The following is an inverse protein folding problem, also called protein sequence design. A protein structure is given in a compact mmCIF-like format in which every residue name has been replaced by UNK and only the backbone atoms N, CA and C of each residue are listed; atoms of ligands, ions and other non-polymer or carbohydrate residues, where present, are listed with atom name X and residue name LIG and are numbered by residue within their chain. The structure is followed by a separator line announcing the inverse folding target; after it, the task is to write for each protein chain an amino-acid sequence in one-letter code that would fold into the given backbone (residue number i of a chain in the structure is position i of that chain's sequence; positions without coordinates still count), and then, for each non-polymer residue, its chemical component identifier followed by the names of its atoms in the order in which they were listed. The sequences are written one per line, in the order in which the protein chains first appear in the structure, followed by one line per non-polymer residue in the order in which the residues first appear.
data_IF_840523495330
#
_entry.id   IF_840523495330
#
_cell.length_a   1.000
_cell.length_b   1.000
_cell.length_c   1.000
_cell.angle_alpha   90.00
_cell.angle_beta   90.00
_cell.angle_gamma   90.00
#
_symmetry.space_group_name_H-M   'P 1'
#
loop_
_entity.id
_entity.type
_entity.pdbx_description
1 polymer ?
#
# COMPACT_ATOMS: atom_id res chain seq x y z
N UNK A 1 31.53 15.97 -38.12
CA UNK A 1 30.93 16.10 -37.22
C UNK A 1 32.13 14.75 -36.39
N UNK A 2 32.79 14.84 -35.14
CA UNK A 2 33.51 14.02 -34.41
C UNK A 2 33.16 13.98 -33.24
N UNK A 3 32.81 12.66 -32.49
CA UNK A 3 32.87 12.56 -30.95
C UNK A 3 33.85 11.62 -30.57
N UNK A 4 33.79 12.42 -29.10
CA UNK A 4 35.05 11.92 -28.10
C UNK A 4 34.24 11.82 -26.84
N UNK A 5 34.98 11.06 -25.94
CA UNK A 5 34.56 10.96 -24.70
C UNK A 5 35.22 12.35 -23.96
N UNK A 6 34.24 12.50 -23.20
CA UNK A 6 34.74 13.17 -21.91
C UNK A 6 35.67 12.45 -20.94
N UNK A 7 36.94 13.29 -20.68
CA UNK A 7 38.07 12.86 -19.77
C UNK A 7 38.71 13.76 -18.80
N UNK A 8 37.52 15.00 -18.73
CA UNK A 8 37.73 15.73 -17.47
C UNK A 8 37.33 15.18 -16.45
N UNK A 9 37.90 16.20 -15.13
CA UNK A 9 37.06 15.54 -13.94
C UNK A 9 35.66 16.19 -13.64
N UNK A 10 34.92 16.85 -14.42
CA UNK A 10 33.11 17.19 -14.20
C UNK A 10 32.62 15.76 -14.40
N UNK A 11 31.47 16.00 -14.45
CA UNK A 11 30.38 15.40 -14.96
C UNK A 11 29.60 16.06 -15.79
N UNK A 12 29.76 15.51 -17.43
CA UNK A 12 28.73 15.67 -18.54
C UNK A 12 27.15 15.32 -17.92
N UNK A 13 26.58 15.95 -18.26
CA UNK A 13 24.95 15.40 -17.84
C UNK A 13 24.41 15.43 -19.63
N UNK A 14 25.66 15.77 -20.45
CA UNK A 14 24.68 15.50 -21.73
C UNK A 14 26.15 15.63 -22.87
N UNK A 15 25.63 15.58 -24.42
CA UNK A 15 26.89 15.62 -25.11
C UNK A 15 26.94 17.22 -25.37
N UNK A 16 28.13 17.56 -25.17
CA UNK A 16 28.41 19.39 -25.47
C UNK A 16 29.69 19.30 -26.56
N UNK A 17 29.26 20.63 -26.86
CA UNK A 17 29.89 20.70 -28.14
C UNK A 17 31.05 21.42 -28.00
N UNK A 18 32.62 21.03 -27.65
CA UNK A 18 33.76 21.95 -27.14
C UNK A 18 34.71 22.75 -28.04
N UNK A 19 34.63 22.06 -29.33
CA UNK A 19 35.51 22.71 -30.23
C UNK A 19 35.33 22.73 -31.69
N UNK A 20 34.81 24.15 -32.71
CA UNK A 20 34.56 24.50 -33.94
C UNK A 20 35.78 24.50 -34.56
N UNK A 21 36.88 23.59 -35.33
CA UNK A 21 38.13 23.47 -35.96
C UNK A 21 37.48 24.38 -37.46
N UNK A 22 38.11 25.60 -37.46
CA UNK A 22 37.15 26.13 -38.58
C UNK A 22 38.08 25.83 -39.78
N UNK A 23 37.91 25.31 -41.22
CA UNK A 23 38.40 24.61 -42.02
C UNK A 23 39.71 26.37 -42.83
N UNK A 24 40.61 25.17 -42.89
CA UNK A 24 41.58 26.63 -43.78
C UNK A 24 42.08 25.83 -45.17
N UNK A 25 40.80 26.13 -46.24
CA UNK A 25 40.48 26.01 -47.69
C UNK A 25 38.99 25.16 -48.00
N UNK A 26 39.15 24.65 -48.92
CA UNK A 26 37.87 23.95 -49.01
C UNK A 26 37.25 22.64 -48.10
N UNK A 27 37.78 22.59 -47.23
CA UNK A 27 37.46 21.39 -46.47
C UNK A 27 36.50 22.14 -45.55
N UNK A 28 35.76 21.05 -45.10
CA UNK A 28 34.06 21.54 -44.12
C UNK A 28 35.13 21.18 -42.21
N UNK A 29 34.09 22.40 -41.70
CA UNK A 29 34.69 22.68 -40.35
C UNK A 29 34.10 21.20 -39.79
N UNK A 30 35.49 20.78 -38.80
CA UNK A 30 34.92 19.75 -37.75
C UNK A 30 34.39 20.31 -36.36
N UNK A 31 33.21 19.76 -36.38
CA UNK A 31 32.90 20.01 -35.03
C UNK A 31 33.42 18.75 -33.93
N UNK A 32 33.89 19.21 -32.55
CA UNK A 32 34.29 18.23 -31.68
C UNK A 32 33.23 18.12 -30.53
N UNK A 33 32.69 17.13 -30.42
CA UNK A 33 31.59 16.57 -29.39
C UNK A 33 32.10 15.81 -27.94
N UNK A 34 31.80 16.48 -27.04
CA UNK A 34 32.31 15.82 -26.10
C UNK A 34 30.71 14.85 -25.27
N UNK A 35 31.03 13.41 -25.33
CA UNK A 35 29.54 12.60 -24.43
C UNK A 35 30.11 12.08 -22.93
N UNK A 36 29.10 11.91 -22.18
CA UNK A 36 29.25 11.57 -21.20
C UNK A 36 29.87 10.32 -21.01
N UNK A 37 30.16 9.80 -19.48
CA UNK A 37 30.39 8.23 -19.99
C UNK A 37 29.47 7.50 -19.41
N UNK A 38 28.43 6.25 -20.05
CA UNK A 38 27.60 5.47 -19.92
C UNK A 38 26.99 5.34 -18.41
N UNK A 39 25.94 5.62 -18.48
CA UNK A 39 25.39 5.48 -17.01
C UNK A 39 25.40 3.74 -16.67
N UNK A 40 25.48 2.97 -14.97
CA UNK A 40 24.92 1.65 -15.57
C UNK A 40 23.72 1.75 -15.45
N UNK A 41 23.46 0.42 -15.74
CA UNK A 41 22.16 0.20 -15.93
C UNK A 41 21.61 -1.12 -15.35
N UNK A 42 20.66 -1.12 -14.53
CA UNK A 42 20.02 -1.60 -13.28
C UNK A 42 19.42 -2.95 -13.65
N UNK A 43 19.55 -4.06 -13.45
CA UNK A 43 18.70 -5.19 -13.53
C UNK A 43 18.42 -6.02 -12.40
N UNK A 44 16.87 -6.72 -12.23
CA UNK A 44 16.86 -6.92 -11.59
C UNK A 44 16.24 -8.37 -11.80
N UNK A 45 16.72 -9.41 -10.47
CA UNK A 45 16.40 -10.99 -10.35
C UNK A 45 16.22 -11.10 -9.38
N UNK A 46 14.99 -12.30 -9.32
CA UNK A 46 14.47 -12.62 -7.74
C UNK A 46 15.95 -13.20 -7.28
N UNK A 47 16.07 -13.40 -5.72
CA UNK A 47 16.85 -14.21 -4.92
C UNK A 47 16.11 -15.65 -4.85
N UNK A 48 17.61 -16.22 -5.28
CA UNK A 48 17.45 -17.98 -4.95
C UNK A 48 18.26 -18.30 -4.29
N UNK A 49 18.77 -18.24 -3.46
CA UNK A 49 20.03 -18.09 -2.23
C UNK A 49 18.85 -19.14 -1.19
N UNK A 50 19.85 -20.17 -0.75
CA UNK A 50 19.12 -20.78 0.93
C UNK A 50 18.59 -20.14 1.80
N UNK A 51 19.01 -18.73 2.07
CA UNK A 51 18.14 -17.83 3.06
C UNK A 51 16.89 -17.03 2.60
N UNK A 52 16.19 -16.45 3.53
CA UNK A 52 15.33 -14.89 2.86
C UNK A 52 16.01 -13.93 2.87
N UNK A 53 15.99 -12.89 2.07
CA UNK A 53 15.87 -11.37 1.97
C UNK A 53 14.90 -11.00 2.34
N UNK A 54 14.81 -9.74 3.05
CA UNK A 54 13.59 -9.41 3.68
C UNK A 54 13.65 -7.76 2.67
N UNK A 55 14.42 -7.57 2.25
CA UNK A 55 14.46 -6.25 0.89
C UNK A 55 15.28 -6.56 -0.44
N UNK A 56 15.39 -5.63 -1.35
CA UNK A 56 16.11 -5.78 -2.48
C UNK A 56 17.55 -5.17 -2.06
N UNK A 57 18.81 -6.09 -2.81
CA UNK A 57 20.20 -5.69 -2.39
C UNK A 57 20.78 -6.14 -3.87
N UNK A 58 21.50 -4.79 -3.91
CA UNK A 58 22.49 -4.93 -4.90
C UNK A 58 23.65 -6.00 -4.72
N UNK A 59 24.04 -6.99 -5.64
CA UNK A 59 24.86 -7.91 -5.25
C UNK A 59 26.20 -7.87 -6.59
N UNK A 60 26.30 -7.09 -7.45
CA UNK A 60 27.04 -7.48 -7.67
C UNK A 60 26.81 -6.53 -9.20
N UNK A 61 28.17 -5.20 -9.67
CA UNK A 61 28.66 -4.36 -10.43
C UNK A 61 29.31 -5.04 -11.88
N UNK A 62 28.70 -5.67 -12.36
CA UNK A 62 29.40 -5.87 -13.75
C UNK A 62 30.15 -4.87 -14.29
N UNK A 63 31.76 -4.84 -14.11
CA UNK A 63 32.46 -3.55 -14.78
C UNK A 63 32.51 -3.83 -16.47
N UNK A 64 32.06 -2.59 -17.18
CA UNK A 64 31.68 -2.22 -18.53
C UNK A 64 33.20 -2.62 -18.77
N UNK A 65 33.23 -3.94 -20.10
CA UNK A 65 33.97 -3.99 -20.87
C UNK A 65 34.64 -3.38 -22.04
N UNK A 66 33.99 -2.25 -21.96
CA UNK A 66 34.93 -1.08 -22.86
C UNK A 66 34.32 0.14 -22.54
N UNK A 67 35.22 1.40 -23.02
CA UNK A 67 34.85 2.63 -22.72
C UNK A 67 33.19 2.66 -23.34
N UNK A 68 33.18 1.95 -24.33
CA UNK A 68 31.29 1.85 -24.87
C UNK A 68 30.60 1.80 -24.09
N UNK A 69 30.24 1.15 -22.88
CA UNK A 69 29.42 0.59 -21.80
C UNK A 69 29.20 1.14 -20.61
N UNK A 70 27.85 1.23 -19.90
CA UNK A 70 28.05 1.17 -18.54
C UNK A 70 27.97 0.02 -18.27
N UNK A 71 28.36 -0.29 -16.85
CA UNK A 71 28.31 -1.26 -16.11
C UNK A 71 26.56 -1.86 -15.98
N UNK A 72 26.45 -3.25 -15.48
CA UNK A 72 25.54 -3.30 -14.80
C UNK A 72 25.28 -3.78 -13.49
N UNK A 73 24.25 -2.76 -13.25
CA UNK A 73 24.30 -3.17 -11.65
C UNK A 73 22.73 -5.18 -11.15
N UNK A 74 23.27 -5.33 -10.75
CA UNK A 74 22.41 -6.52 -10.42
C UNK A 74 22.09 -6.25 -8.96
N UNK A 75 20.41 -6.31 -8.88
CA UNK A 75 19.41 -6.16 -7.74
C UNK A 75 19.14 -7.43 -7.66
N UNK A 76 19.29 -8.18 -6.26
CA UNK A 76 18.16 -9.19 -6.05
C UNK A 76 16.86 -8.80 -5.46
N UNK A 77 15.90 -9.31 -5.57
CA UNK A 77 14.87 -8.65 -4.80
C UNK A 77 14.32 -10.11 -4.41
N UNK A 78 13.47 -10.01 -2.89
CA UNK A 78 12.98 -10.85 -2.42
C UNK A 78 12.04 -11.44 -3.54
N UNK A 79 11.87 -12.80 -3.21
CA UNK A 79 10.47 -13.92 -3.77
C UNK A 79 8.98 -13.20 -3.36
N UNK A 80 8.45 -12.81 -3.68
CA UNK A 80 6.94 -12.32 -3.57
C UNK A 80 6.60 -13.43 -2.43
N UNK A 81 5.61 -12.99 -1.45
CA UNK A 81 4.83 -14.05 -0.28
C UNK A 81 4.04 -14.73 -0.99
N UNK A 82 3.66 -15.95 -0.87
CA UNK A 82 2.93 -16.68 -0.94
C UNK A 82 1.20 -16.12 -1.09
N UNK A 83 0.87 -16.08 -2.36
CA UNK A 83 -0.76 -15.28 -2.34
C UNK A 83 -1.67 -15.99 -1.68
N UNK A 84 -3.16 -15.16 -1.33
CA UNK A 84 -4.22 -15.43 -0.35
C UNK A 84 -4.86 -16.22 -1.36
N UNK A 85 -5.91 -17.13 -0.95
CA UNK A 85 -7.09 -17.68 -1.37
C UNK A 85 -8.30 -16.81 -1.53
N UNK A 86 -8.61 -15.90 -2.70
CA UNK A 86 -9.83 -15.13 -2.72
C UNK A 86 -11.14 -16.07 -2.29
N UNK A 87 -11.35 -16.07 -1.15
CA UNK A 87 -12.59 -17.60 -0.71
C UNK A 87 -13.60 -16.22 0.64
N UNK A 88 -14.58 -16.64 1.23
CA UNK A 88 -15.14 -16.49 1.85
C UNK A 88 -15.07 -15.33 2.96
N UNK A 89 -13.75 -15.81 4.04
CA UNK A 89 -13.33 -15.01 5.07
C UNK A 89 -12.78 -13.83 4.96
N UNK A 90 -12.53 -13.09 6.42
CA UNK A 90 -12.09 -12.46 6.47
C UNK A 90 -10.34 -12.36 6.82
N UNK A 91 -9.44 -11.28 6.98
CA UNK A 91 -8.58 -11.12 7.48
C UNK A 91 -8.37 -10.30 8.46
N UNK A 92 -8.30 -10.44 9.50
CA UNK A 92 -8.57 -9.27 10.84
C UNK A 92 -6.49 -9.35 11.08
N UNK A 93 -6.03 -8.34 10.90
CA UNK A 93 -4.74 -7.45 11.42
C UNK A 93 -4.98 -6.71 13.03
N UNK A 94 -4.55 -7.52 14.59
CA UNK A 94 -3.53 -6.73 15.29
C UNK A 94 -2.51 -6.44 15.66
N UNK A 95 -2.36 -5.00 15.59
CA UNK A 95 -0.58 -4.68 15.72
C UNK A 95 0.40 -5.54 14.49
N UNK A 96 0.49 -7.28 14.80
CA UNK A 96 1.33 -8.02 13.67
C UNK A 96 1.07 -9.12 14.39
N UNK A 97 -0.47 -9.22 14.58
CA UNK A 97 -0.61 -10.70 14.55
C UNK A 97 -1.67 -10.59 13.51
N UNK A 98 -1.58 -11.87 12.63
CA UNK A 98 -2.78 -12.12 11.50
C UNK A 98 -3.56 -13.10 11.84
N UNK A 99 -4.68 -12.78 11.71
CA UNK A 99 -5.61 -13.90 12.00
C UNK A 99 -6.79 -13.97 10.79
N UNK A 100 -7.11 -15.31 10.38
CA UNK A 100 -8.00 -15.06 9.69
C UNK A 100 -9.43 -15.29 9.98
N UNK A 101 -10.40 -14.57 9.99
CA UNK A 101 -11.80 -14.18 10.86
C UNK A 101 -13.01 -14.55 9.51
N UNK A 102 -13.66 -15.86 10.58
CA UNK A 102 -15.15 -16.17 9.63
C UNK A 102 -16.08 -14.82 10.19
N UNK A 103 -16.46 -14.60 9.19
CA UNK A 103 -17.33 -13.39 9.09
C UNK A 103 -19.20 -13.90 9.30
N UNK A 104 -19.20 -15.39 9.16
CA UNK A 104 -20.46 -15.91 9.54
C UNK A 104 -20.71 -16.63 11.16
N UNK A 105 -18.87 -16.73 11.48
CA UNK A 105 -19.30 -17.61 12.81
C UNK A 105 -18.60 -16.79 13.90
N UNK A 106 -18.06 -15.64 12.94
CA UNK A 106 -17.21 -15.22 14.43
C UNK A 106 -16.02 -15.65 14.84
N UNK A 107 -15.58 -16.80 14.20
CA UNK A 107 -14.54 -17.26 14.77
C UNK A 107 -13.01 -16.90 14.00
N UNK A 108 -12.15 -16.60 15.06
CA UNK A 108 -10.74 -15.83 14.38
C UNK A 108 -9.54 -16.36 15.12
N UNK A 109 -9.52 -17.54 14.20
CA UNK A 109 -8.32 -18.26 13.85
C UNK A 109 -6.82 -17.84 13.43
N UNK A 110 -5.57 -18.16 14.46
CA UNK A 110 -4.44 -17.77 14.33
C UNK A 110 -4.46 -18.27 12.23
N UNK A 111 -3.48 -16.89 12.12
CA UNK A 111 -2.61 -17.49 10.77
C UNK A 111 -1.08 -16.98 10.77
N UNK A 112 -0.84 -15.83 11.76
CA UNK A 112 0.87 -15.96 12.04
C UNK A 112 0.93 -14.65 12.94
N UNK A 113 1.57 -14.83 13.84
CA UNK A 113 1.94 -13.86 14.54
C UNK A 113 3.25 -13.27 14.45
N UNK A 114 4.10 -12.22 14.58
CA UNK A 114 5.04 -11.44 14.28
C UNK A 114 5.28 -10.94 12.92
N UNK A 115 3.96 -10.32 11.96
CA UNK A 115 3.94 -9.85 10.86
C UNK A 115 4.93 -8.65 10.80
N UNK A 116 5.88 -8.33 9.57
CA UNK A 116 6.77 -7.20 9.86
C UNK A 116 7.46 -7.32 10.09
N UNK A 117 8.21 -6.07 10.33
CA UNK A 117 9.62 -6.07 10.99
C UNK A 117 9.33 -5.59 12.66
N UNK A 118 10.09 -5.87 13.61
CA UNK A 118 10.21 -5.47 15.18
C UNK A 118 9.41 -3.94 14.70
N UNK A 119 9.12 -3.63 16.44
CA UNK A 119 9.27 -2.34 16.32
C UNK A 119 11.10 -1.66 16.51
N UNK A 120 11.09 -0.85 15.87
CA UNK A 120 12.68 0.23 16.20
C UNK A 120 12.63 0.57 17.51
N UNK A 121 14.04 0.10 17.98
CA UNK A 121 14.34 0.56 19.40
C UNK A 121 14.30 2.26 19.33
N UNK A 122 12.80 2.53 20.79
CA UNK A 122 13.03 3.77 21.27
C UNK A 122 11.66 4.70 20.20
N UNK A 123 11.03 3.69 19.47
CA UNK A 123 9.93 3.72 18.71
C UNK A 123 8.54 3.72 19.60
N UNK A 124 7.67 4.64 20.02
CA UNK A 124 6.29 4.33 20.06
C UNK A 124 5.18 3.82 19.52
N UNK A 125 4.64 2.75 19.35
CA UNK A 125 3.92 2.24 18.54
C UNK A 125 4.68 1.57 17.23
N UNK A 126 5.73 1.49 17.27
CA UNK A 126 6.57 0.85 16.35
C UNK A 126 6.50 -0.60 15.98
N UNK A 127 6.71 -1.11 14.93
CA UNK A 127 6.25 -2.43 13.69
C UNK A 127 4.78 -2.81 14.11
N UNK A 128 3.64 -2.06 14.62
CA UNK A 128 2.68 -1.92 13.98
C UNK A 128 2.15 -1.91 12.51
N UNK A 129 1.38 -2.75 11.87
CA UNK A 129 0.96 -2.79 11.00
C UNK A 129 -0.69 -2.41 10.87
N UNK A 130 -1.11 -1.06 10.68
CA UNK A 130 -2.50 -0.70 10.01
C UNK A 130 -2.13 0.83 9.61
N UNK A 131 -2.69 0.47 8.19
CA UNK A 131 -3.89 0.03 7.61
C UNK A 131 -3.02 -1.49 6.83
N UNK A 132 -4.01 -1.83 6.58
CA UNK A 132 -4.47 -3.41 5.81
C UNK A 132 -5.17 -3.14 4.16
N UNK A 133 -5.06 -3.98 3.65
CA UNK A 133 -6.17 -3.90 2.48
C UNK A 133 -5.67 -4.93 0.96
N UNK A 134 -7.17 -6.12 0.99
CA UNK A 134 -6.81 -6.98 -0.19
C UNK A 134 -6.33 -6.60 -1.24
N UNK A 135 -5.53 -6.40 -1.94
CA UNK A 135 -4.98 -6.52 -3.21
C UNK A 135 -5.41 -7.62 -4.21
N UNK A 136 -6.71 -7.55 -4.99
CA UNK A 136 -6.58 -8.51 -6.14
C UNK A 136 -6.21 -8.93 -7.24
N UNK A 137 -5.41 -7.71 -7.77
CA UNK A 137 -4.15 -8.05 -8.65
C UNK A 137 -3.05 -8.93 -8.69
N UNK A 138 -2.55 -9.47 -7.08
CA UNK A 138 -1.79 -10.42 -6.82
C UNK A 138 -2.42 -11.30 -5.51
N UNK A 139 -3.53 -11.09 -5.29
CA UNK A 139 -3.94 -11.92 -4.09
C UNK A 139 -2.75 -11.56 -2.91
N UNK A 140 -2.40 -10.50 -2.70
CA UNK A 140 -1.52 -10.49 -0.95
C UNK A 140 -2.39 -9.03 -0.76
N UNK A 141 -2.22 -9.03 0.85
CA UNK A 141 -2.74 -7.95 1.67
C UNK A 141 -1.22 -6.84 1.62
N UNK A 142 -1.55 -6.08 1.65
CA UNK A 142 -0.74 -4.80 1.42
C UNK A 142 -1.23 -3.89 3.03
N UNK A 143 0.04 -3.31 3.54
CA UNK A 143 -0.36 -2.56 5.04
C UNK A 143 0.60 -1.41 4.91
N UNK A 144 0.85 -1.01 5.79
CA UNK A 144 1.48 0.17 6.39
C UNK A 144 1.77 -0.27 7.72
N UNK A 145 3.21 -0.37 7.94
CA UNK A 145 4.35 -0.48 8.49
C UNK A 145 4.94 0.78 9.14
N UNK A 146 4.43 1.08 10.64
CA UNK A 146 5.22 2.02 11.21
C UNK A 146 6.56 1.67 10.93
N UNK A 147 7.71 2.54 10.90
CA UNK A 147 9.47 2.33 10.76
C UNK A 147 9.61 3.25 12.00
N UNK A 148 9.00 4.31 12.35
CA UNK A 148 9.74 5.26 13.10
C UNK A 148 8.10 6.25 13.55
N UNK A 149 8.36 7.38 14.62
CA UNK A 149 7.69 8.29 14.93
C UNK A 149 7.16 9.23 13.86
N UNK A 150 5.95 8.66 13.35
CA UNK A 150 5.73 9.78 12.52
C UNK A 150 6.48 9.32 10.80
N UNK A 151 6.65 7.95 10.82
CA UNK A 151 7.17 7.31 9.28
C UNK A 151 6.62 5.81 9.34
N UNK A 152 6.56 5.52 7.80
CA UNK A 152 5.82 4.25 7.90
C UNK A 152 6.44 4.03 6.26
N UNK A 153 5.98 2.51 6.23
CA UNK A 153 6.36 1.81 5.19
C UNK A 153 5.59 0.90 4.57
N UNK A 154 5.86 0.62 3.37
CA UNK A 154 4.02 -0.65 2.74
C UNK A 154 4.86 -1.94 2.63
N UNK A 155 4.08 -2.56 3.54
CA UNK A 155 4.20 -3.54 3.56
C UNK A 155 3.45 -4.87 2.44
N UNK A 156 4.38 -5.90 2.05
CA UNK A 156 3.39 -6.78 1.41
C UNK A 156 2.89 -8.34 2.45
N UNK A 157 2.19 -8.98 2.16
CA UNK A 157 1.73 -9.83 3.35
C UNK A 157 0.86 -10.75 2.51
N UNK A 158 1.61 -12.69 2.57
CA UNK A 158 1.15 -13.18 2.04
C UNK A 158 0.30 -14.06 2.94
N UNK A 159 0.02 -15.49 2.40
CA UNK A 159 -1.13 -16.39 3.32
C UNK A 159 -1.24 -17.05 4.38
N UNK A 160 0.47 -16.68 4.82
CA UNK A 160 1.31 -17.85 5.95
C UNK A 160 1.49 -16.61 6.66
N UNK A 161 1.36 -15.30 6.38
CA UNK A 161 1.62 -14.25 7.52
C UNK A 161 3.48 -13.49 7.07
N UNK A 162 3.73 -14.45 5.98
CA UNK A 162 5.44 -14.43 5.03
C UNK A 162 5.05 -12.85 4.63
N UNK A 163 6.29 -12.02 4.40
CA UNK A 163 5.82 -10.36 4.05
C UNK A 163 7.15 -10.08 3.85
N UNK A 164 6.98 -9.28 2.47
CA UNK A 164 8.43 -8.15 2.24
C UNK A 164 8.12 -6.83 2.30
N UNK A 165 9.00 -6.43 2.16
CA UNK A 165 8.92 -4.86 2.35
C UNK A 165 9.44 -3.98 0.81
N UNK A 166 8.65 -2.90 1.06
CA UNK A 166 8.34 -2.65 -0.49
C UNK A 166 9.61 -1.17 0.00
N UNK A 167 9.94 -0.50 -1.03
CA UNK A 167 10.78 0.83 -1.22
C UNK A 167 9.91 1.83 -1.34
N UNK A 168 8.94 1.66 -0.56
CA UNK A 168 7.39 2.88 -0.89
C UNK A 168 7.71 3.44 1.05
N UNK A 169 7.93 4.42 0.48
CA UNK A 169 8.34 4.74 2.79
C UNK A 169 7.05 6.51 2.14
N UNK A 170 6.49 6.59 3.64
CA UNK A 170 5.48 7.81 3.38
C UNK A 170 5.75 8.10 4.98
N UNK A 171 5.30 9.62 5.00
CA UNK A 171 5.71 10.36 6.25
C UNK A 171 4.16 10.39 6.82
N UNK A 172 3.93 10.15 8.41
CA UNK A 172 2.91 10.24 8.81
C UNK A 172 2.62 8.20 9.81
N UNK A 173 1.34 8.47 10.79
CA UNK A 173 0.95 7.52 10.90
C UNK A 173 -0.63 7.50 10.18
N UNK A 174 -0.64 6.47 9.81
CA UNK A 174 -2.04 5.94 9.13
C UNK A 174 -2.71 5.04 9.85
N UNK A 175 -4.35 4.84 9.95
CA UNK A 175 -4.98 4.10 10.71
C UNK A 175 -6.44 3.02 10.19
N UNK A 176 -6.02 3.89 8.76
CA UNK A 176 -7.35 3.51 8.07
C UNK A 176 -6.68 3.51 6.53
N UNK A 177 -7.76 2.00 5.37
CA UNK A 177 -6.73 2.08 4.70
C UNK A 177 -7.84 0.81 3.56
N UNK A 178 -7.96 0.49 2.48
CA UNK A 178 -8.49 -0.41 1.95
C UNK A 178 -7.62 -0.17 0.09
N UNK A 179 -7.60 -1.01 -0.49
CA UNK A 179 -7.43 -1.29 -1.66
C UNK A 179 -8.53 -1.21 -2.92
N UNK A 180 -8.53 -0.60 -3.50
CA UNK A 180 -9.57 -0.45 -4.95
C UNK A 180 -9.57 -1.37 -5.89
N UNK A 181 -10.47 -1.58 -6.35
CA UNK A 181 -10.56 -2.77 -7.56
C UNK A 181 -9.32 -2.16 -9.27
N UNK A 182 -8.78 -0.90 -8.92
CA UNK A 182 -7.78 -0.40 -9.76
C UNK A 182 -6.61 -0.77 -9.44
N UNK A 183 -6.53 -1.16 -7.45
CA UNK A 183 -5.28 -1.77 -7.45
C UNK A 183 -4.69 -0.93 -6.83
N UNK A 184 -5.19 0.68 -6.10
CA UNK A 184 -4.77 1.92 -5.58
C UNK A 184 -4.64 1.27 -4.08
N UNK A 185 -3.72 1.06 -3.11
CA UNK A 185 -4.17 1.69 -2.16
C UNK A 185 -4.07 3.07 -1.34
N UNK A 186 -5.42 3.37 -0.76
CA UNK A 186 -5.72 4.52 -0.42
C UNK A 186 -5.70 4.06 1.57
N UNK A 187 -4.94 4.93 1.79
CA UNK A 187 -4.82 5.21 3.26
C UNK A 187 -5.04 6.70 3.98
N UNK A 188 -5.15 6.25 5.14
CA UNK A 188 -5.74 7.91 6.30
C UNK A 188 -5.48 7.81 7.42
N UNK A 189 -5.58 9.03 8.25
CA UNK A 189 -5.37 9.33 9.43
C UNK A 189 -6.50 9.97 9.86
N UNK A 190 -7.17 8.99 9.84
CA UNK A 190 -8.84 9.47 11.01
C UNK A 190 -9.78 9.88 9.74
N UNK A 191 -9.75 9.64 8.67
CA UNK A 191 -10.02 10.01 7.31
C UNK A 191 -9.87 11.50 7.42
N UNK A 192 -9.15 12.01 7.67
CA UNK A 192 -8.85 13.17 6.95
C UNK A 192 -7.18 13.62 6.66
N UNK A 193 -6.01 13.38 7.00
CA UNK A 193 -4.88 13.73 5.78
C UNK A 193 -4.85 11.64 5.16
N UNK A 194 -5.03 11.80 4.04
CA UNK A 194 -4.82 10.71 2.98
C UNK A 194 -3.91 10.59 2.09
N UNK A 195 -3.66 9.66 1.65
CA UNK A 195 -2.68 9.20 0.25
C UNK A 195 -3.05 7.86 -0.55
N UNK A 196 -2.69 8.02 -1.84
CA UNK A 196 -3.12 6.95 -2.79
C UNK A 196 -1.55 5.98 -3.23
N UNK A 197 -1.79 5.03 -3.02
CA UNK A 197 -0.13 4.51 -3.23
C UNK A 197 -0.36 3.44 -4.55
N UNK A 198 0.08 3.58 -5.49
CA UNK A 198 -0.01 2.26 -6.79
C UNK A 198 0.54 0.71 -5.47
N UNK A 199 -0.50 0.13 -5.64
CA UNK A 199 0.03 -1.56 -5.49
C UNK A 199 -0.67 -2.34 -6.28
N UNK A 200 -0.64 -1.99 -7.61
CA UNK A 200 -0.84 -2.61 -8.77
C UNK A 200 0.20 -2.95 -9.26
N UNK A 201 0.79 -5.10 -9.01
CA UNK A 201 1.96 -5.22 -9.39
C UNK A 201 1.84 -5.16 -11.13
N UNK A 202 1.59 -5.04 -12.13
CA UNK A 202 1.75 -4.80 -13.59
C UNK A 202 1.44 -3.23 -13.93
N UNK A 203 1.32 -2.49 -13.18
CA UNK A 203 1.20 -0.76 -13.35
C UNK A 203 3.00 -0.31 -13.35
N UNK A 204 2.91 0.61 -14.46
CA UNK A 204 4.12 1.61 -14.72
C UNK A 204 4.87 2.02 -13.04
N UNK A 205 3.80 2.58 -12.60
CA UNK A 205 3.75 3.26 -11.27
C UNK A 205 4.11 2.68 -10.09
N UNK A 206 3.85 1.56 -9.79
CA UNK A 206 4.05 -0.04 -8.97
C UNK A 206 4.89 0.94 -7.93
N UNK A 207 4.27 0.37 -6.81
CA UNK A 207 5.03 0.95 -5.52
C UNK A 207 5.46 2.33 -5.17
N UNK A 208 5.11 3.61 -5.94
CA UNK A 208 4.64 5.03 -5.54
C UNK A 208 3.53 5.56 -5.30
N UNK A 209 4.03 6.18 -4.32
CA UNK A 209 3.06 7.05 -3.74
C UNK A 209 2.38 8.26 -4.98
N UNK A 210 1.31 8.29 -5.19
CA UNK A 210 0.84 8.83 -6.50
C UNK A 210 0.35 10.29 -5.79
N UNK A 211 -0.41 10.41 -5.27
CA UNK A 211 -0.84 11.32 -4.32
C UNK A 211 -1.28 11.46 -2.85
N UNK A 212 -1.20 13.12 -2.26
CA UNK A 212 -1.49 13.15 -0.84
C UNK A 212 -2.40 14.38 -0.59
N UNK A 213 -2.83 13.65 0.52
CA UNK A 213 -3.74 15.39 0.12
C UNK A 213 -4.61 15.35 2.20
N UNK A 214 -5.47 15.92 2.02
CA UNK A 214 -6.27 16.68 3.52
C UNK A 214 -7.89 16.39 2.64
N UNK A 215 -8.45 15.88 3.98
CA UNK A 215 -10.02 15.96 3.72
C UNK A 215 -10.71 16.41 4.88
N UNK A 216 -12.14 17.03 4.84
CA UNK A 216 -12.54 17.58 5.78
C UNK A 216 -13.63 16.79 5.91
N UNK A 217 -13.80 16.09 7.70
CA UNK A 217 -14.72 15.04 8.16
C UNK A 217 -15.17 15.95 9.40
N UNK A 218 -16.56 15.70 9.35
CA UNK A 218 -17.11 16.08 10.80
C UNK A 218 -17.05 14.86 12.16
N UNK A 219 -16.48 13.82 11.35
CA UNK A 219 -16.43 12.80 11.91
C UNK A 219 -14.89 11.73 12.29
N UNK A 220 -14.81 11.29 12.74
CA UNK A 220 -13.34 10.25 13.13
C UNK A 220 -13.45 8.72 12.14
N UNK A 221 -13.16 8.50 11.16
CA UNK A 221 -12.90 7.40 10.77
C UNK A 221 -11.82 6.36 11.18
N UNK A 222 -12.47 5.36 11.74
CA UNK A 222 -11.66 4.40 12.46
C UNK A 222 -10.83 3.68 11.49
N UNK A 223 -12.13 2.56 10.40
CA UNK A 223 -11.48 2.35 8.91
C UNK A 223 -12.46 2.11 8.14
N UNK A 224 -12.44 2.09 6.76
CA UNK A 224 -12.91 2.36 5.59
C UNK A 224 -12.61 1.19 4.99
N UNK A 225 -13.79 1.04 3.89
CA UNK A 225 -13.89 -0.10 2.71
C UNK A 225 -14.20 0.11 1.03
N UNK A 226 -13.76 -0.62 0.17
CA UNK A 226 -14.40 -0.46 -1.06
C UNK A 226 -15.19 -1.85 -1.25
N UNK A 227 -16.31 -1.02 -1.81
CA UNK A 227 -17.39 -2.01 -1.92
C UNK A 227 -17.69 -2.02 -3.55
N UNK A 228 -17.63 -3.28 -3.91
CA UNK A 228 -18.07 -3.71 -5.17
C UNK A 228 -19.49 -2.90 -5.77
N UNK A 229 -19.69 -2.42 -6.20
CA UNK A 229 -20.88 -1.94 -6.89
C UNK A 229 -21.59 -0.50 -5.82
N UNK A 230 -20.79 0.24 -4.88
CA UNK A 230 -20.91 1.16 -4.35
C UNK A 230 -20.68 2.14 -4.93
N UNK A 231 -19.93 2.23 -6.39
CA UNK A 231 -19.39 3.16 -6.94
C UNK A 231 -17.94 3.71 -6.89
N UNK A 232 -17.51 4.75 -7.15
CA UNK A 232 -15.63 5.40 -6.51
C UNK A 232 -15.78 5.64 -5.29
N UNK A 233 -16.06 4.70 -4.63
CA UNK A 233 -16.29 5.62 -2.93
C UNK A 233 -15.36 4.87 -2.24
N UNK A 234 -14.99 5.23 -1.02
CA UNK A 234 -14.52 4.16 0.12
C UNK A 234 -15.87 5.03 1.27
N UNK A 235 -16.26 3.43 1.99
CA UNK A 235 -17.42 3.45 2.67
C UNK A 235 -17.10 3.36 4.30
N UNK A 236 -17.34 3.73 5.80
CA UNK A 236 -16.65 4.72 6.41
C UNK A 236 -18.22 4.35 7.45
N UNK A 237 -17.70 3.59 8.62
CA UNK A 237 -18.77 3.39 9.40
C UNK A 237 -17.83 4.73 10.78
N UNK A 238 -18.24 6.55 10.36
CA UNK A 238 -17.09 6.82 11.17
C UNK A 238 -17.92 7.65 12.66
N UNK A 239 -17.70 7.76 13.68
CA UNK A 239 -18.37 7.98 14.83
C UNK A 239 -17.85 8.91 16.24
N UNK A 240 -18.33 8.28 17.15
CA UNK A 240 -17.61 8.68 19.11
C UNK A 240 -18.30 7.77 19.64
N UNK A 241 -18.19 8.50 20.82
CA UNK A 241 -18.82 7.76 21.93
C UNK A 241 -20.45 7.56 21.78
N UNK A 242 -20.86 8.65 21.39
CA UNK A 242 -22.53 8.71 21.23
C UNK A 242 -23.48 8.67 20.11
N UNK A 243 -22.33 8.57 19.13
CA UNK A 243 -22.93 8.27 17.65
C UNK A 243 -22.06 7.26 16.71
N UNK A 244 -22.87 6.08 15.24
CA UNK A 244 -22.11 6.05 14.11
C UNK A 244 -22.84 6.69 13.14
N UNK A 245 -21.91 6.58 12.39
CA UNK A 245 -22.75 7.69 11.02
C UNK A 245 -22.07 6.65 9.88
N UNK A 246 -23.23 6.30 9.15
CA UNK A 246 -22.19 5.56 7.65
C UNK A 246 -21.98 6.97 6.62
N UNK A 247 -20.71 6.62 6.14
CA UNK A 247 -20.25 7.86 5.27
C UNK A 247 -19.31 7.51 4.04
N UNK A 248 -19.54 8.04 3.13
CA UNK A 248 -18.69 7.82 2.15
C UNK A 248 -17.41 8.76 1.53
N UNK A 249 -16.51 8.39 1.22
CA UNK A 249 -14.82 9.37 0.64
C UNK A 249 -14.80 8.97 -0.91
N UNK A 250 -15.07 10.00 -1.34
CA UNK A 250 -15.05 10.04 -3.18
C UNK A 250 -13.31 9.58 -3.50
N UNK A 251 -13.35 9.19 -4.30
CA UNK A 251 -12.08 8.74 -5.06
C UNK A 251 -11.55 9.64 -6.08
N UNK A 252 -12.63 10.88 -6.86
CA UNK A 252 -12.84 11.55 -7.73
C UNK A 252 -12.52 12.82 -7.13
N UNK A 253 -13.17 13.44 -6.40
CA UNK A 253 -13.51 14.77 -5.20
C UNK A 253 -12.32 14.84 -4.26
N UNK A 254 -12.15 13.75 -3.36
CA UNK A 254 -11.91 13.93 -2.39
C UNK A 254 -12.39 13.92 -1.04
N UNK A 255 -13.46 14.26 -0.75
CA UNK A 255 -14.93 14.47 -0.11
C UNK A 255 -15.63 13.70 0.55
N UNK A 256 -15.96 13.77 1.92
CA UNK A 256 -16.62 13.05 2.59
C UNK A 256 -18.48 13.43 2.51
N UNK A 257 -19.32 12.57 2.23
CA UNK A 257 -20.61 12.50 2.29
C UNK A 257 -21.37 11.81 3.47
N UNK A 258 -22.17 12.30 4.11
CA UNK A 258 -22.94 11.25 5.10
C UNK A 258 -24.20 10.73 4.71
N UNK A 259 -24.45 9.48 4.73
CA UNK A 259 -25.56 8.61 4.03
C UNK A 259 -26.22 8.51 5.14
N UNK A 260 -26.22 7.75 6.64
CA UNK A 260 -27.20 8.07 7.51
C UNK A 260 -26.72 8.16 9.05
N UNK A 261 -27.28 9.25 9.84
CA UNK A 261 -26.88 8.54 11.11
C UNK A 261 -27.84 7.81 11.64
N UNK A 262 -26.97 6.83 12.39
CA UNK A 262 -27.47 5.77 13.09
C UNK A 262 -27.65 6.23 15.08
N UNK A 263 -27.50 7.20 15.04
CA UNK A 263 -26.85 6.94 17.00
C UNK A 263 -26.13 6.23 17.25
N UNK A 264 -26.23 5.84 18.82
CA UNK A 264 -25.08 4.81 18.76
C UNK A 264 -25.69 3.20 19.00
N UNK A 265 -24.59 2.64 18.24
CA UNK A 265 -25.02 1.21 17.83
C UNK A 265 -24.06 0.31 18.85
N UNK A 266 -23.29 0.25 18.95
CA UNK A 266 -22.54 -1.13 20.18
C UNK A 266 -21.07 -0.17 20.46
N UNK A 267 -20.88 -0.85 21.71
CA UNK A 267 -19.95 -0.58 22.44
C UNK A 267 -19.03 1.26 22.73
N UNK A 268 -17.95 1.61 21.92
CA UNK A 268 -17.55 3.04 21.81
C UNK A 268 -17.97 3.43 20.47
N UNK A 269 -18.82 3.06 19.70
CA UNK A 269 -18.73 3.32 18.06
C UNK A 269 -17.40 3.52 17.58
N UNK A 270 -16.46 2.50 18.10
CA UNK A 270 -15.28 2.64 17.34
C UNK A 270 -14.97 1.49 16.05
N UNK A 271 -15.45 1.46 14.68
CA UNK A 271 -15.36 0.74 14.09
C UNK A 271 -13.98 0.56 13.36
N UNK A 272 -13.13 -0.48 13.86
CA UNK A 272 -11.84 -0.34 13.75
C UNK A 272 -11.88 -1.67 12.65
N UNK A 273 -12.43 -2.61 11.84
CA UNK A 273 -12.10 -3.08 10.70
C UNK A 273 -13.20 -3.54 9.83
N UNK A 274 -13.46 -2.79 8.61
CA UNK A 274 -14.45 -3.40 7.80
C UNK A 274 -13.91 -4.07 6.66
N UNK A 275 -15.01 -4.54 5.91
CA UNK A 275 -14.79 -5.91 5.27
C UNK A 275 -15.63 -5.61 4.10
N UNK A 276 -15.46 -5.90 2.86
CA UNK A 276 -16.32 -6.28 1.91
C UNK A 276 -16.67 -6.93 1.09
N UNK A 277 -17.94 -7.32 1.86
CA UNK A 277 -18.87 -8.70 1.42
C UNK A 277 -19.82 -9.11 0.51
N UNK A 278 -19.88 -8.17 -0.60
CA UNK A 278 -20.42 -8.10 -2.01
C UNK A 278 -21.44 -7.12 -2.14
N UNK A 279 -21.91 -7.30 -3.35
CA UNK A 279 -22.56 -6.22 -4.19
C UNK A 279 -23.27 -5.29 -3.43
N UNK A 280 -22.53 -3.91 -3.00
CA UNK A 280 -23.41 -2.63 -1.64
C UNK A 280 -23.35 -2.86 -0.36
N UNK A 281 -22.49 -4.46 -0.17
CA UNK A 281 -22.78 -4.52 0.60
C UNK A 281 -21.45 -4.77 2.10
N UNK A 282 -21.26 -3.80 2.67
CA UNK A 282 -20.03 -4.11 4.00
C UNK A 282 -20.34 -4.74 5.22
N UNK A 283 -19.23 -5.20 5.81
CA UNK A 283 -19.67 -5.76 7.80
C UNK A 283 -18.79 -4.68 8.20
N UNK A 284 -18.67 -4.53 9.26
CA UNK A 284 -17.60 -3.90 10.25
C UNK A 284 -18.13 -4.42 11.72
N UNK A 285 -16.41 -4.62 12.33
CA UNK A 285 -16.36 -4.91 13.93
C UNK A 285 -16.46 -3.76 14.49
N UNK A 286 -17.26 -3.50 15.74
CA UNK A 286 -16.41 -2.53 16.51
C UNK A 286 -15.88 -3.20 17.58
N UNK A 287 -14.72 -1.84 17.76
CA UNK A 287 -13.84 -2.78 18.54
C UNK A 287 -13.78 -3.35 19.86
N UNK A 288 -14.50 -2.21 21.06
CA UNK A 288 -15.15 -2.68 22.40
C UNK A 288 -15.55 -3.83 22.71
N UNK A 289 -16.64 -3.54 22.00
CA UNK A 289 -17.79 -4.67 22.31
C UNK A 289 -17.56 -5.66 21.47
N UNK A 290 -16.92 -5.84 20.28
CA UNK A 290 -16.78 -6.98 19.61
C UNK A 290 -18.00 -7.46 18.31
N UNK A 291 -18.44 -6.98 18.62
CA UNK A 291 -19.80 -6.86 17.55
C UNK A 291 -19.72 -6.74 15.93
N UNK A 292 -20.22 -7.85 14.84
CA UNK A 292 -20.10 -7.41 13.32
C UNK A 292 -21.41 -6.86 12.99
N UNK A 293 -21.57 -6.10 12.20
CA UNK A 293 -23.12 -5.64 12.00
C UNK A 293 -22.71 -5.78 10.40
N UNK A 294 -23.54 -5.92 9.33
CA UNK A 294 -23.90 -5.99 7.81
C UNK A 294 -24.53 -4.60 7.68
N UNK A 295 -24.00 -3.67 6.79
CA UNK A 295 -24.43 -2.49 6.46
C UNK A 295 -24.82 -2.97 4.67
N UNK A 296 -25.64 -2.21 4.15
CA UNK A 296 -25.94 -2.36 3.16
C UNK A 296 -25.52 -0.47 2.59
N UNK A 297 -24.69 -0.51 1.94
CA UNK A 297 -23.93 0.91 1.62
C UNK A 297 -24.49 2.21 0.63
N UNK A 298 -25.61 1.82 0.06
CA UNK A 298 -26.71 2.46 -0.56
C UNK A 298 -27.93 2.91 0.44
N UNK A 299 -28.98 1.92 0.85
CA UNK A 299 -29.47 2.16 1.74
C UNK A 299 -29.08 2.31 3.38
N UNK A 300 -28.30 2.45 3.79
CA UNK A 300 -27.97 1.87 5.24
C UNK A 300 -28.81 1.56 6.09
N UNK A 301 -29.55 0.44 5.44
CA UNK A 301 -29.69 -0.78 6.18
C UNK A 301 -28.93 -1.83 6.95
N UNK A 302 -28.99 -1.70 8.13
CA UNK A 302 -27.93 -2.55 8.85
C UNK A 302 -28.67 -3.62 9.70
N UNK A 303 -27.72 -4.80 9.94
CA UNK A 303 -28.69 -6.12 10.63
C UNK A 303 -26.97 -6.29 11.38
N UNK A 304 -27.71 -6.74 12.38
CA UNK A 304 -26.46 -7.39 13.54
C UNK A 304 -26.14 -8.86 12.66
N UNK A 305 -24.54 -9.26 13.10
CA UNK A 305 -24.39 -10.47 12.22
C UNK A 305 -23.79 -11.51 12.86
N UNK A 306 -22.76 -11.02 13.67
CA UNK A 306 -22.36 -12.40 14.88
C UNK A 306 -21.71 -11.32 15.88
N UNK A 307 -21.49 -12.31 17.00
CA UNK A 307 -20.51 -11.93 17.90
C UNK A 307 -18.84 -12.11 17.71
N UNK A 308 -18.10 -11.03 17.36
CA UNK A 308 -16.73 -11.30 16.67
C UNK A 308 -15.76 -11.05 17.85
N UNK A 309 -14.60 -11.20 17.63
CA UNK A 309 -12.79 -10.82 18.84
C UNK A 309 -13.09 -9.09 19.04
N UNK A 310 -12.96 -8.93 20.57
CA UNK A 310 -12.61 -7.82 21.00
C UNK A 310 -11.08 -7.81 20.34
N UNK A 311 -11.43 -5.80 19.73
CA UNK A 311 -9.73 -5.77 19.63
C UNK A 311 -9.39 -4.59 19.56
N UNK A 312 -8.46 -3.87 19.30
CA UNK A 312 -7.65 -2.45 19.78
C UNK A 312 -6.78 -2.63 18.29
N UNK A 313 -6.40 -1.66 18.21
CA UNK A 313 -5.26 -1.13 17.10
C UNK A 313 -5.41 -2.17 15.89
N UNK A 314 -6.61 -2.79 15.59
CA UNK A 314 -6.70 -3.32 14.21
C UNK A 314 -6.94 -2.79 12.83
N UNK A 315 -7.17 -4.18 12.27
CA UNK A 315 -7.88 -3.50 10.65
C UNK A 315 -7.86 -4.72 9.98
N UNK A 316 -9.27 -4.42 9.23
CA UNK A 316 -9.44 -5.56 8.09
C UNK A 316 -9.15 -5.44 6.81
N UNK A 317 -9.42 -6.50 6.33
CA UNK A 317 -9.41 -6.95 4.48
C UNK A 317 -9.44 -8.17 4.58
N UNK A 318 -10.23 -8.30 3.13
CA UNK A 318 -11.27 -9.43 2.46
C UNK A 318 -11.24 -9.55 0.87
N UNK A 319 -11.17 -10.41 0.18
CA UNK A 319 -11.25 -10.70 -1.06
C UNK A 319 -12.68 -9.34 -1.56
N UNK A 320 -12.60 -8.68 -2.51
CA UNK A 320 -13.99 -8.22 -2.80
C UNK A 320 -14.42 -9.06 -3.66
N UNK A 321 -14.06 -10.14 -4.48
CA UNK A 321 -14.39 -11.21 -5.45
C UNK A 321 -14.66 -12.33 -4.94
N UNK A 322 -14.74 -12.72 -3.36
CA UNK A 322 -15.17 -13.60 -2.89
C UNK A 322 -16.68 -13.94 -2.77
N UNK A 323 -16.96 -14.95 -3.29
CA UNK A 323 -18.68 -15.03 -2.86
C UNK A 323 -19.22 -14.83 -1.72
N UNK A 324 -20.33 -14.21 -2.00
CA UNK A 324 -21.59 -13.38 -0.71
C UNK A 324 -21.00 -14.64 0.24
N UNK A 325 -21.51 -14.32 1.50
CA UNK A 325 -21.73 -15.29 2.29
C UNK A 325 -22.66 -15.54 2.95
N UNK A 326 -22.93 -17.14 2.69
CA UNK A 326 -24.28 -17.72 3.10
C UNK A 326 -24.25 -18.23 3.97
#
# INVERSE_FOLDING_TARGET
MSTRRYSGTSSLTGATTVTTITPTGTEAPTIIVETPAPQPVTSYRQYSGTSSINAARAVTTIQPTGTDDGGIVIVETPAPPPAFSCDEGGYLIQVRTLYRLNLVTGINSLVAQNVGPGAPAGTTNGGTINPIGYNIKDNLIYGIVQIANSKSQVIRIGSTGSYTLMNTFIDGTWNTGDVDADGIFWISTYGKAWAKIDVNPTSATYGKVLQQGTATSANNCADWVSVPGGGRYLYALQGNTSKTVLARWSLDTFTWEIIKDFGHIAGDNLWGAAYSVGNKLMYASENTSGVIYRFNVETGEKSLVINGPKTSQNDGARCVNASPLT
#
